data_IF_537530381257
#
_entry.id   IF_537530381257
#
_cell.length_a   1.000
_cell.length_b   1.000
_cell.length_c   1.000
_cell.angle_alpha   90.00
_cell.angle_beta   90.00
_cell.angle_gamma   90.00
#
_symmetry.space_group_name_H-M   'P 1'
#
loop_
_entity.id
_entity.type
_entity.pdbx_description
1 polymer ?
#
# COMPACT_ATOMS: atom_id res chain seq x y z
N UNK A 1 -16.46 4.23 69.50
CA UNK A 1 -17.31 3.97 68.06
C UNK A 1 -16.69 5.07 67.01
N UNK A 2 -16.25 4.52 65.59
CA UNK A 2 -15.58 5.50 65.04
C UNK A 2 -16.98 6.62 64.24
N UNK A 3 -16.16 7.87 64.32
CA UNK A 3 -17.01 9.12 64.53
C UNK A 3 -17.17 9.50 62.90
N UNK A 4 -18.28 10.13 62.32
CA UNK A 4 -18.49 10.39 61.12
C UNK A 4 -17.24 10.65 59.87
N UNK A 5 -16.16 11.64 60.59
CA UNK A 5 -15.50 11.93 60.54
C UNK A 5 -14.49 10.73 60.07
N UNK A 6 -14.06 9.92 61.08
CA UNK A 6 -13.36 8.35 60.68
C UNK A 6 -13.94 7.82 59.66
N UNK A 7 -15.15 7.40 58.78
CA UNK A 7 -15.54 7.13 58.00
C UNK A 7 -15.62 7.92 57.23
N UNK A 8 -15.40 9.37 57.07
CA UNK A 8 -15.65 9.89 55.51
C UNK A 8 -13.94 9.84 54.99
N UNK A 9 -12.85 9.73 55.83
CA UNK A 9 -11.59 9.72 55.55
C UNK A 9 -11.19 8.17 55.01
N UNK A 10 -12.08 7.31 56.00
CA UNK A 10 -11.92 5.92 55.55
C UNK A 10 -12.26 5.49 53.85
N UNK A 11 -13.66 6.34 53.62
CA UNK A 11 -14.36 5.97 52.31
C UNK A 11 -13.25 6.46 51.21
N UNK A 12 -12.59 8.18 50.99
CA UNK A 12 -11.43 8.62 49.93
C UNK A 12 -10.36 7.56 50.20
N UNK A 13 -9.96 6.74 51.08
CA UNK A 13 -8.67 6.27 50.91
C UNK A 13 -8.75 4.34 50.04
N UNK A 14 -10.14 4.39 50.20
CA UNK A 14 -10.36 2.80 49.27
C UNK A 14 -10.71 3.63 47.73
N UNK A 15 -11.05 4.41 47.61
CA UNK A 15 -11.03 5.02 46.18
C UNK A 15 -10.16 5.41 45.85
N UNK A 16 -9.28 5.23 44.29
CA UNK A 16 -8.49 5.67 43.86
C UNK A 16 -7.13 5.98 43.91
N UNK A 17 -6.40 4.13 43.59
CA UNK A 17 -5.15 4.03 43.11
C UNK A 17 -4.95 2.62 42.16
N UNK A 18 -5.48 2.87 40.95
CA UNK A 18 -5.11 2.48 40.27
C UNK A 18 -3.06 2.32 39.96
N UNK A 19 -2.63 1.29 40.24
CA UNK A 19 -0.75 1.54 40.29
C UNK A 19 -0.96 1.98 39.07
N UNK A 20 0.37 3.18 38.78
CA UNK A 20 0.62 4.09 37.74
C UNK A 20 0.88 3.08 36.67
N UNK A 21 1.88 1.97 36.68
CA UNK A 21 2.17 0.73 36.08
C UNK A 21 0.93 0.47 35.25
N UNK A 22 0.03 0.62 35.38
CA UNK A 22 -1.13 0.54 34.57
C UNK A 22 -1.95 1.29 33.32
N UNK A 23 -1.39 2.77 33.69
CA UNK A 23 -1.53 3.68 33.01
C UNK A 23 -0.80 3.87 31.89
N UNK A 24 0.03 3.06 31.41
CA UNK A 24 1.45 3.28 30.14
C UNK A 24 1.34 2.09 29.81
N UNK A 25 0.81 0.72 30.42
CA UNK A 25 1.00 -0.54 29.87
C UNK A 25 0.14 -0.55 28.85
N UNK A 26 -1.46 -0.31 29.07
CA UNK A 26 -2.93 -1.04 28.68
C UNK A 26 -3.15 -0.77 27.10
N UNK A 27 -2.30 0.49 27.36
CA UNK A 27 -2.86 1.34 25.52
C UNK A 27 -1.60 1.02 24.90
N UNK A 28 -0.19 0.54 25.23
CA UNK A 28 0.32 0.13 23.90
C UNK A 28 -0.01 -0.81 23.33
N UNK A 29 -0.02 -1.99 23.97
CA UNK A 29 -0.39 -3.30 23.82
C UNK A 29 -1.78 -3.62 22.98
N UNK A 30 -2.59 -2.66 23.24
CA UNK A 30 -3.79 -2.28 22.60
C UNK A 30 -3.25 -1.75 21.12
N UNK A 31 -2.91 -0.52 20.98
CA UNK A 31 -2.09 -0.41 19.65
C UNK A 31 -1.59 -1.11 19.41
N UNK A 32 -0.37 -1.65 19.59
CA UNK A 32 0.32 -2.97 18.90
C UNK A 32 -0.73 -4.58 18.42
N UNK A 33 -1.71 -4.61 19.15
CA UNK A 33 -2.80 -5.30 18.35
C UNK A 33 -3.40 -5.11 17.45
N UNK A 34 -3.88 -3.58 16.98
CA UNK A 34 -4.22 -3.48 16.27
C UNK A 34 -3.47 -3.06 15.05
N UNK A 35 -2.19 -2.56 15.17
CA UNK A 35 -1.02 -2.59 13.90
C UNK A 35 -1.34 -3.80 13.60
N UNK A 36 -0.82 -4.78 14.46
CA UNK A 36 -0.67 -6.27 13.65
C UNK A 36 -1.53 -6.37 13.41
N UNK A 37 -2.99 -6.43 13.60
CA UNK A 37 -4.14 -6.96 13.04
C UNK A 37 -4.24 -6.76 11.37
N UNK A 38 -4.11 -5.02 11.10
CA UNK A 38 -4.07 -4.40 9.94
C UNK A 38 -2.69 -4.80 8.59
N UNK A 39 -2.05 -5.00 9.50
CA UNK A 39 -0.61 -5.34 8.59
C UNK A 39 -0.68 -6.87 8.74
N UNK A 40 -1.32 -7.54 9.28
CA UNK A 40 -1.78 -9.28 8.77
C UNK A 40 -2.38 -9.36 8.02
N UNK A 41 -3.77 -7.93 8.17
CA UNK A 41 -4.90 -8.26 6.60
C UNK A 41 -3.84 -7.83 5.95
N UNK A 42 -3.60 -6.30 5.50
CA UNK A 42 -2.21 -6.19 4.29
C UNK A 42 -1.88 -6.82 3.73
N UNK A 43 -1.09 -8.08 4.06
CA UNK A 43 -0.89 -9.19 3.48
C UNK A 43 -1.91 -10.29 3.07
N UNK A 44 -2.56 -10.44 3.28
CA UNK A 44 -3.71 -11.67 2.77
C UNK A 44 -5.20 -11.02 2.07
N UNK A 45 -5.21 -10.10 2.49
CA UNK A 45 -6.70 -9.04 2.09
C UNK A 45 -6.45 -7.70 1.03
N UNK A 46 -5.13 -7.25 0.58
CA UNK A 46 -4.37 -6.36 -0.77
C UNK A 46 -3.84 -6.93 -1.59
N UNK A 47 -3.69 -6.73 -2.62
CA UNK A 47 -2.79 -7.00 -3.65
C UNK A 47 -1.78 -6.25 -3.01
N UNK A 48 -0.30 -6.41 -2.57
CA UNK A 48 0.44 -5.03 -2.05
C UNK A 48 1.07 -5.00 -3.41
N UNK A 49 1.90 -5.37 -4.01
CA UNK A 49 2.21 -5.90 -5.19
C UNK A 49 1.56 -5.06 -6.36
N UNK A 50 1.98 -3.79 -6.87
CA UNK A 50 1.79 -3.18 -7.92
C UNK A 50 1.51 -4.30 -9.42
N UNK A 51 0.47 -4.39 -10.01
CA UNK A 51 0.52 -5.21 -11.49
C UNK A 51 2.12 -5.15 -12.00
N UNK A 52 2.46 -5.85 -12.08
CA UNK A 52 3.80 -6.26 -13.06
C UNK A 52 3.68 -5.86 -14.32
N UNK A 53 4.57 -4.76 -15.07
CA UNK A 53 4.57 -4.64 -16.32
C UNK A 53 4.06 -6.12 -17.27
N UNK A 54 3.15 -6.39 -18.32
CA UNK A 54 3.13 -7.69 -18.63
C UNK A 54 4.09 -8.08 -19.44
N UNK A 55 4.68 -9.26 -19.42
CA UNK A 55 6.31 -9.62 -19.84
C UNK A 55 5.68 -10.10 -20.97
N UNK A 56 6.36 -10.10 -22.29
CA UNK A 56 6.29 -10.80 -23.52
C UNK A 56 5.99 -10.35 -24.82
N UNK A 57 4.84 -10.96 -25.72
CA UNK A 57 4.29 -10.56 -27.09
C UNK A 57 3.23 -10.18 -26.53
N UNK A 58 3.09 -8.35 -26.95
CA UNK A 58 1.93 -7.64 -26.93
C UNK A 58 0.60 -7.99 -26.90
N UNK A 59 0.92 -8.73 -27.92
CA UNK A 59 -0.11 -9.73 -28.93
C UNK A 59 -1.01 -10.83 -27.87
N UNK A 60 -0.38 -11.09 -27.15
CA UNK A 60 -0.97 -12.15 -26.33
C UNK A 60 -1.60 -11.22 -24.97
N UNK A 61 -1.03 -10.62 -24.72
CA UNK A 61 -1.90 -9.32 -23.02
C UNK A 61 -3.44 -9.03 -23.21
N UNK A 62 -3.65 -9.43 -21.64
CA UNK A 62 -5.09 -8.92 -21.54
C UNK A 62 -5.41 -7.48 -22.19
N UNK A 63 -6.72 -7.23 -21.71
CA UNK A 63 -7.35 -5.64 -21.59
C UNK A 63 -6.67 -5.07 -20.69
N UNK A 64 -6.84 -5.58 -19.59
CA UNK A 64 -6.24 -4.90 -18.22
C UNK A 64 -4.49 -4.76 -18.39
N UNK A 65 -3.80 -6.03 -18.82
CA UNK A 65 -2.34 -5.51 -18.75
C UNK A 65 -1.68 -4.42 -20.13
N UNK A 66 -2.61 -4.51 -21.24
CA UNK A 66 -2.72 -3.57 -21.87
C UNK A 66 -2.48 -1.93 -21.23
N UNK A 67 -3.82 -1.46 -20.64
CA UNK A 67 -4.22 -0.65 -19.80
C UNK A 67 -3.09 0.10 -18.55
N UNK A 68 -2.41 -1.20 -17.97
CA UNK A 68 -1.63 -0.94 -17.04
C UNK A 68 -0.12 -0.64 -17.65
N UNK A 69 0.13 -1.27 -18.75
CA UNK A 69 1.02 -0.95 -19.24
C UNK A 69 1.47 0.26 -19.54
N UNK A 70 0.46 1.04 -20.35
CA UNK A 70 -0.12 2.58 -20.74
C UNK A 70 0.05 3.30 -19.59
N UNK A 71 -0.40 2.88 -18.46
CA UNK A 71 -0.48 3.88 -16.68
C UNK A 71 0.76 4.21 -16.70
N UNK A 72 1.34 2.93 -16.72
CA UNK A 72 3.02 2.87 -15.77
C UNK A 72 4.01 3.74 -16.73
N UNK A 73 3.78 4.15 -18.20
CA UNK A 73 4.52 5.00 -19.19
C UNK A 73 3.78 6.37 -19.13
N UNK A 74 2.68 6.90 -18.25
CA UNK A 74 1.62 7.93 -18.73
C UNK A 74 1.41 8.49 -19.94
N UNK A 75 0.79 6.98 -20.55
CA UNK A 75 0.31 7.44 -21.77
C UNK A 75 -1.35 7.20 -22.10
N UNK A 76 -1.62 7.79 -20.80
CA UNK A 76 -3.23 7.56 -20.36
C UNK A 76 -4.09 7.08 -20.95
N UNK A 77 -3.94 5.81 -21.54
CA UNK A 77 -5.21 4.90 -22.49
C UNK A 77 -6.86 5.62 -22.16
N UNK A 78 -7.43 6.08 -22.92
CA UNK A 78 -8.64 6.44 -23.19
C UNK A 78 -9.74 4.94 -22.70
N UNK A 79 -10.18 5.26 -21.78
CA UNK A 79 -11.13 4.02 -20.72
C UNK A 79 -12.13 3.97 -21.66
N UNK A 80 -12.66 4.28 -23.19
CA UNK A 80 -13.66 3.55 -23.85
C UNK A 80 -12.46 2.94 -25.11
N UNK A 81 -11.52 3.11 -25.00
CA UNK A 81 -10.71 2.02 -26.01
C UNK A 81 -10.96 0.31 -25.74
N UNK A 82 -10.80 0.24 -27.27
CA UNK A 82 -10.94 -0.83 -27.44
C UNK A 82 -9.48 -1.93 -27.30
N UNK A 83 -9.35 -3.42 -26.74
CA UNK A 83 -8.32 -4.17 -26.54
C UNK A 83 -7.52 -3.80 -27.97
N UNK A 84 -7.57 -3.71 -29.17
CA UNK A 84 -7.20 -3.62 -30.53
C UNK A 84 -6.43 -2.32 -30.70
N UNK A 85 -7.46 -1.00 -29.98
CA UNK A 85 -6.45 0.05 -30.11
C UNK A 85 -5.66 0.58 -29.24
N UNK A 86 -5.76 -0.07 -28.00
CA UNK A 86 -4.88 -0.21 -26.94
C UNK A 86 -3.44 -0.73 -27.14
N UNK A 87 -3.87 -2.24 -28.13
CA UNK A 87 -2.21 -2.57 -28.81
C UNK A 87 -1.35 -1.98 -29.45
N UNK A 88 -2.64 -1.37 -30.31
CA UNK A 88 -1.66 -0.35 -31.66
C UNK A 88 -0.70 0.85 -30.97
N UNK A 89 -1.45 1.73 -29.82
CA UNK A 89 -0.74 2.37 -29.24
C UNK A 89 0.49 1.91 -28.79
N UNK A 90 0.46 0.69 -27.81
CA UNK A 90 1.59 -0.20 -27.37
C UNK A 90 2.83 -0.20 -28.54
N UNK A 91 2.07 -0.88 -29.48
CA UNK A 91 3.31 -1.34 -30.58
C UNK A 91 4.21 0.24 -31.06
N UNK A 92 3.55 1.01 -31.18
CA UNK A 92 3.46 2.52 -31.85
C UNK A 92 5.08 3.16 -30.63
N UNK A 93 4.50 2.65 -29.44
CA UNK A 93 5.42 3.15 -28.35
C UNK A 93 6.62 2.29 -28.00
N UNK A 94 6.19 1.01 -28.31
CA UNK A 94 7.90 0.16 -28.11
C UNK A 94 8.67 0.42 -29.30
N UNK A 95 7.85 0.77 -30.78
CA UNK A 95 8.90 1.15 -32.11
C UNK A 95 9.62 1.94 -31.86
N UNK A 96 9.21 2.94 -31.27
CA UNK A 96 10.11 4.21 -31.25
C UNK A 96 11.47 3.91 -30.01
N UNK A 97 10.79 3.54 -28.45
CA UNK A 97 12.10 2.94 -28.10
C UNK A 97 13.33 2.46 -27.93
N UNK A 98 13.13 1.37 -29.72
CA UNK A 98 14.14 0.55 -29.93
C UNK A 98 15.17 1.77 -31.02
N UNK A 99 14.41 2.77 -31.91
CA UNK A 99 14.92 3.55 -32.60
C UNK A 99 15.80 4.59 -31.82
N UNK A 100 15.94 5.06 -30.60
CA UNK A 100 16.23 6.02 -29.82
C UNK A 100 17.79 5.37 -29.04
N UNK A 101 17.99 4.23 -29.54
CA UNK A 101 19.16 3.47 -29.08
C UNK A 101 19.97 3.74 -30.22
N UNK A 102 21.36 4.55 -30.06
CA UNK A 102 22.03 5.20 -31.27
C UNK A 102 23.24 3.81 -30.79
N UNK A 103 23.75 3.42 -32.26
CA UNK A 103 25.26 3.16 -32.01
C UNK A 103 26.07 3.97 -32.16
N UNK A 104 26.46 4.61 -30.73
CA UNK A 104 27.05 6.09 -30.38
C UNK A 104 28.58 5.19 -29.56
N UNK A 105 28.95 4.32 -30.01
CA UNK A 105 30.41 3.39 -29.64
C UNK A 105 31.31 3.37 -30.83
N UNK A 106 31.39 3.30 -31.97
CA UNK A 106 32.09 2.62 -32.72
C UNK A 106 32.88 3.43 -33.72
N UNK A 107 32.91 4.49 -34.01
CA UNK A 107 33.15 5.67 -35.07
C UNK A 107 34.42 6.03 -34.54
N UNK A 108 35.03 5.93 -32.82
CA UNK A 108 36.22 6.85 -32.57
C UNK A 108 37.15 5.43 -32.37
N UNK A 109 38.38 5.03 -32.92
CA UNK A 109 39.41 4.23 -33.27
C UNK A 109 39.82 4.23 -34.59
#
# INVERSE_FOLDING_TARGET
MPTPIDRAVSQRVSAQSIPWNYFIIGPFFAFAAVITGVAAWSIWGQDLFPSRDPTGDPDTWTHEQCVTWLNNRNLHPSALATTAELLERIKANMRVARERTPLRDNETA
#
